data_IF_203622468941
#
_entry.id   IF_203622468941
#
_cell.length_a   1.000
_cell.length_b   1.000
_cell.length_c   1.000
_cell.angle_alpha   90.00
_cell.angle_beta   90.00
_cell.angle_gamma   90.00
#
_symmetry.space_group_name_H-M   'P 1'
#
loop_
_entity.id
_entity.type
_entity.pdbx_description
1 polymer ?
#
# COMPACT_ATOMS: atom_id res chain seq x y z
N UNK A 1 27.36 -11.68 8.98
CA UNK A 1 26.77 -12.29 7.60
C UNK A 1 26.85 -10.64 6.72
N UNK A 2 26.59 -11.08 5.35
CA UNK A 2 27.00 -9.92 4.59
C UNK A 2 25.33 -9.72 4.37
N UNK A 3 25.15 -8.27 3.71
CA UNK A 3 23.87 -7.62 3.75
C UNK A 3 22.32 -8.70 2.80
N UNK A 4 23.06 -9.44 1.80
CA UNK A 4 22.29 -9.69 0.92
C UNK A 4 21.98 -11.54 1.89
N UNK A 5 22.62 -12.10 2.03
CA UNK A 5 22.46 -13.40 3.19
C UNK A 5 21.58 -12.54 4.02
N UNK A 6 21.62 -11.63 4.93
CA UNK A 6 20.67 -11.27 6.14
C UNK A 6 19.24 -11.31 5.15
N UNK A 7 19.32 -10.05 4.23
CA UNK A 7 18.18 -9.70 3.54
C UNK A 7 17.19 -11.33 2.82
N UNK A 8 18.28 -12.70 2.35
CA UNK A 8 17.33 -13.42 2.47
C UNK A 8 16.44 -13.73 3.81
N UNK A 9 17.20 -13.96 4.74
CA UNK A 9 16.72 -14.36 5.97
C UNK A 9 15.96 -13.75 6.41
N UNK A 10 15.60 -12.62 6.50
CA UNK A 10 14.47 -11.94 7.09
C UNK A 10 13.53 -11.51 6.13
N UNK A 11 13.75 -12.07 4.90
CA UNK A 11 12.41 -12.02 4.00
C UNK A 11 11.84 -13.51 4.12
N UNK A 12 12.23 -14.36 4.69
CA UNK A 12 12.08 -15.70 5.18
C UNK A 12 11.25 -15.68 6.32
N UNK A 13 11.79 -14.92 7.04
CA UNK A 13 10.77 -14.81 8.51
C UNK A 13 9.50 -14.11 8.86
N UNK A 14 10.02 -13.20 7.79
CA UNK A 14 8.73 -12.18 7.61
C UNK A 14 7.59 -13.35 6.87
N UNK A 15 7.87 -14.00 5.85
CA UNK A 15 6.88 -14.49 5.26
C UNK A 15 6.39 -15.88 5.95
N UNK A 16 6.88 -16.38 7.11
CA UNK A 16 6.37 -17.22 7.70
C UNK A 16 5.90 -16.77 8.80
N UNK A 17 6.11 -15.65 9.20
CA UNK A 17 5.72 -15.34 10.58
C UNK A 17 4.35 -14.36 10.55
N UNK A 18 3.25 -14.95 11.09
CA UNK A 18 1.53 -14.46 11.39
C UNK A 18 1.61 -13.02 11.20
N UNK A 19 0.42 -13.12 10.34
CA UNK A 19 0.24 -11.61 10.32
C UNK A 19 -0.28 -10.42 11.64
N UNK A 20 -0.62 -11.07 12.34
CA UNK A 20 -1.26 -10.65 13.46
C UNK A 20 -0.03 -10.60 14.81
N UNK A 21 1.21 -11.00 13.74
CA UNK A 21 2.37 -10.89 14.93
C UNK A 21 3.45 -9.77 14.28
N UNK A 22 3.18 -9.17 13.26
CA UNK A 22 3.80 -7.91 12.60
C UNK A 22 3.56 -7.14 13.73
N UNK A 23 3.27 -6.51 14.95
CA UNK A 23 3.71 -5.38 15.60
C UNK A 23 4.78 -6.26 16.62
N UNK A 24 5.20 -7.46 16.40
CA UNK A 24 6.50 -7.13 17.38
C UNK A 24 7.74 -7.32 15.96
N UNK A 25 7.81 -7.84 14.76
CA UNK A 25 8.62 -7.22 13.74
C UNK A 25 8.69 -6.01 13.27
N UNK A 26 7.64 -4.91 13.80
CA UNK A 26 7.99 -3.57 14.19
C UNK A 26 8.78 -2.96 14.93
N UNK A 27 8.60 -3.53 16.32
CA UNK A 27 9.05 -3.02 17.61
C UNK A 27 10.49 -3.69 17.11
N UNK A 28 10.89 -4.97 16.83
CA UNK A 28 12.20 -5.31 16.63
C UNK A 28 12.97 -4.23 15.42
N UNK A 29 12.23 -3.90 14.00
CA UNK A 29 13.05 -3.26 13.53
C UNK A 29 13.34 -1.70 13.83
N UNK A 30 12.48 -0.97 15.23
CA UNK A 30 13.09 0.08 15.70
C UNK A 30 14.53 -0.23 16.53
N UNK A 31 14.30 -1.48 17.53
CA UNK A 31 15.48 -1.74 17.99
C UNK A 31 16.71 -1.81 16.72
N UNK A 32 16.33 -2.84 15.42
CA UNK A 32 17.16 -3.07 14.90
C UNK A 32 18.17 -1.67 13.73
N UNK A 33 17.08 -0.86 14.14
CA UNK A 33 17.77 0.48 13.19
C UNK A 33 18.35 1.04 13.54
N UNK A 34 18.70 1.26 15.04
CA UNK A 34 19.47 2.21 15.70
C UNK A 34 21.02 1.24 15.59
N UNK A 35 21.46 0.41 15.30
CA UNK A 35 22.82 -0.46 15.26
C UNK A 35 23.18 -1.03 13.77
N UNK A 36 21.86 -1.30 12.58
CA UNK A 36 21.83 -1.70 11.60
C UNK A 36 21.00 -0.84 11.25
N UNK A 37 21.08 0.36 10.04
CA UNK A 37 20.62 1.07 9.31
C UNK A 37 19.48 0.71 8.51
N UNK A 38 21.16 -0.24 7.86
CA UNK A 38 20.58 -0.92 6.37
C UNK A 38 19.56 -1.87 6.48
N UNK A 39 20.10 -2.75 7.43
CA UNK A 39 18.60 -3.79 7.90
C UNK A 39 17.42 -3.32 8.32
N UNK A 40 17.81 -2.36 9.14
CA UNK A 40 16.31 -1.72 9.84
C UNK A 40 15.14 -1.23 8.44
N UNK A 41 16.18 -0.59 7.37
CA UNK A 41 15.51 0.00 6.38
C UNK A 41 14.89 -1.15 4.82
N UNK A 42 15.31 -2.45 5.45
CA UNK A 42 14.82 -3.40 4.53
C UNK A 42 14.37 -4.47 5.17
N UNK A 43 14.11 -4.19 6.33
CA UNK A 43 12.55 -5.11 6.92
C UNK A 43 11.65 -4.06 7.12
N UNK A 44 11.68 -2.41 7.33
CA UNK A 44 10.41 -1.95 7.35
C UNK A 44 9.96 -2.13 5.68
N UNK A 45 11.25 -2.17 4.66
CA UNK A 45 10.91 -2.21 3.25
C UNK A 45 9.49 -3.36 3.23
N UNK A 46 9.78 -4.73 3.82
CA UNK A 46 9.44 -6.03 3.66
C UNK A 46 8.10 -6.01 4.30
N UNK A 47 7.52 -4.97 5.98
CA UNK A 47 6.40 -5.02 6.34
C UNK A 47 6.03 -3.60 5.56
N UNK A 48 6.35 -2.89 4.81
CA UNK A 48 5.27 -1.68 4.32
C UNK A 48 4.84 -2.73 3.43
N UNK A 49 5.83 -3.34 2.25
CA UNK A 49 5.47 -4.46 0.93
C UNK A 49 3.75 -5.30 1.57
N UNK A 50 4.19 -5.78 2.53
CA UNK A 50 3.28 -6.76 2.81
C UNK A 50 1.51 -5.97 3.34
N UNK A 51 1.71 -5.00 4.11
CA UNK A 51 0.80 -4.09 4.67
C UNK A 51 -0.06 -3.01 3.37
N UNK A 52 0.90 -3.48 2.28
CA UNK A 52 0.24 -3.28 0.82
C UNK A 52 -0.96 -4.18 0.11
N UNK A 53 0.06 -5.14 0.20
CA UNK A 53 -0.13 -6.87 -0.52
C UNK A 53 -1.97 -6.85 0.34
N UNK A 54 -1.95 -6.87 1.54
CA UNK A 54 -3.09 -7.86 2.46
C UNK A 54 -4.03 -6.76 2.62
N UNK A 55 -4.46 -5.82 2.08
CA UNK A 55 -5.85 -5.03 2.26
C UNK A 55 -5.37 -3.88 1.44
N UNK A 56 -6.59 -3.43 0.60
CA UNK A 56 -6.45 -1.75 0.14
C UNK A 56 -7.29 -0.90 1.01
N UNK A 57 -6.41 -0.25 2.21
CA UNK A 57 -6.78 0.78 3.04
C UNK A 57 -7.77 1.67 2.32
N UNK A 58 -8.61 2.92 2.78
CA UNK A 58 -8.99 4.18 1.96
C UNK A 58 -7.99 4.51 1.22
N UNK A 59 -8.64 5.19 0.12
CA UNK A 59 -7.60 5.87 -0.56
C UNK A 59 -6.22 6.34 0.02
N UNK A 60 -6.74 7.46 0.80
CA UNK A 60 -5.88 8.25 1.39
C UNK A 60 -4.57 7.37 2.11
N UNK A 61 -4.68 6.45 2.81
CA UNK A 61 -4.17 5.47 3.53
C UNK A 61 -3.06 4.53 2.80
N UNK A 62 -3.26 4.32 1.54
CA UNK A 62 -3.40 3.33 0.76
C UNK A 62 -1.72 4.36 0.15
N UNK A 63 -2.44 5.34 -0.57
CA UNK A 63 -1.05 6.21 -1.48
C UNK A 63 -0.66 6.92 -0.12
N UNK A 64 -0.57 6.90 1.20
CA UNK A 64 0.47 7.09 2.10
C UNK A 64 1.48 5.99 2.52
N UNK A 65 0.69 5.01 2.45
CA UNK A 65 1.27 3.46 2.47
C UNK A 65 2.20 3.64 1.36
N UNK A 66 2.15 3.96 0.08
CA UNK A 66 2.82 3.62 -1.15
C UNK A 66 3.82 4.65 -1.32
N UNK A 67 3.45 5.47 -0.93
CA UNK A 67 4.42 6.57 -0.57
C UNK A 67 6.26 6.09 0.59
N UNK A 68 5.34 6.14 1.58
CA UNK A 68 6.36 5.45 2.77
C UNK A 68 7.06 4.44 2.10
N UNK A 69 6.13 3.27 1.54
CA UNK A 69 7.04 1.98 1.08
C UNK A 69 8.30 2.72 -0.43
N UNK A 70 8.02 3.52 -1.25
CA UNK A 70 8.94 4.04 -2.14
C UNK A 70 10.21 4.81 -1.52
N UNK A 71 9.64 5.96 -0.76
CA UNK A 71 10.69 5.95 0.70
C UNK A 71 11.42 5.57 1.18
N UNK A 72 10.67 4.83 1.64
CA UNK A 72 12.07 3.77 2.34
C UNK A 72 13.29 2.84 1.51
N UNK A 73 12.92 2.57 0.07
CA UNK A 73 13.48 1.76 -0.80
C UNK A 73 14.43 2.81 -1.29
N UNK A 74 13.87 4.17 -1.27
CA UNK A 74 14.62 5.26 -1.51
C UNK A 74 15.84 5.38 -0.68
N UNK A 75 15.60 5.41 0.47
CA UNK A 75 16.79 5.76 1.61
C UNK A 75 17.62 4.68 1.47
N UNK A 76 16.87 3.79 1.32
CA UNK A 76 17.91 2.43 1.48
C UNK A 76 18.75 2.06 0.42
N UNK A 77 18.66 2.94 -0.99
CA UNK A 77 19.66 2.86 -1.97
C UNK A 77 20.47 4.29 -1.76
N UNK A 78 19.34 5.13 -1.37
CA UNK A 78 20.74 6.48 -1.33
C UNK A 78 22.29 6.16 -0.18
N UNK A 79 21.78 5.12 1.03
CA UNK A 79 22.83 4.92 1.88
C UNK A 79 23.66 4.25 0.95
N UNK A 80 23.63 3.66 -0.53
CA UNK A 80 24.70 2.73 -0.57
C UNK A 80 25.18 3.29 -2.05
N UNK A 81 24.81 4.05 -3.04
CA UNK A 81 24.82 4.61 -4.18
C UNK A 81 25.14 6.08 -4.18
N UNK A 82 26.56 5.98 -5.12
CA UNK A 82 26.37 7.46 -4.87
C UNK A 82 25.33 8.43 -5.50
N UNK A 83 25.41 9.66 -5.04
CA UNK A 83 24.18 10.47 -5.56
C UNK A 83 23.99 10.70 -7.00
N UNK A 84 25.01 10.84 -7.67
CA UNK A 84 24.61 11.11 -9.20
C UNK A 84 24.25 9.36 -9.94
N UNK A 85 24.44 8.33 -9.69
CA UNK A 85 23.42 7.36 -9.95
C UNK A 85 22.27 7.44 -9.97
N UNK A 86 21.58 8.22 -9.36
CA UNK A 86 20.15 8.77 -9.20
C UNK A 86 19.91 10.17 -10.29
N UNK A 87 20.87 10.44 -11.03
CA UNK A 87 20.55 11.49 -12.17
C UNK A 87 20.25 10.32 -13.29
N UNK A 88 19.29 11.33 -13.92
CA UNK A 88 18.39 10.71 -15.58
C UNK A 88 19.51 10.42 -16.31
N UNK A 89 20.48 10.28 -16.67
CA UNK A 89 21.73 9.62 -17.12
C UNK A 89 22.33 7.94 -16.54
N UNK A 90 21.97 7.76 -15.71
CA UNK A 90 22.38 6.80 -14.71
C UNK A 90 21.38 5.81 -14.46
N UNK A 91 20.13 6.55 -14.28
CA UNK A 91 19.15 5.97 -13.06
C UNK A 91 18.71 3.95 -13.49
N UNK A 92 19.11 4.46 -14.80
CA UNK A 92 18.60 3.35 -15.55
C UNK A 92 19.49 2.06 -15.05
N UNK A 93 20.27 1.82 -14.88
CA UNK A 93 21.88 1.49 -14.28
C UNK A 93 21.55 0.60 -12.61
N UNK A 94 20.44 1.10 -11.95
CA UNK A 94 19.94 1.63 -10.62
C UNK A 94 18.89 0.04 -10.33
N UNK A 95 19.38 -0.88 -9.33
CA UNK A 95 18.06 -2.15 -8.89
C UNK A 95 16.62 -1.76 -9.42
N UNK A 96 16.27 -2.87 -10.16
CA UNK A 96 14.77 -2.88 -10.47
C UNK A 96 13.77 -1.80 -9.42
N UNK A 97 13.81 -2.58 -7.98
CA UNK A 97 13.26 -2.00 -7.14
C UNK A 97 13.79 -0.49 -6.50
N UNK A 98 14.80 0.14 -6.96
CA UNK A 98 15.30 1.69 -6.69
C UNK A 98 14.46 2.08 -7.52
N UNK A 99 14.61 1.78 -9.15
CA UNK A 99 13.94 2.09 -10.43
C UNK A 99 12.25 2.75 -9.92
N UNK A 100 11.58 1.68 -9.45
CA UNK A 100 10.53 1.56 -9.45
C UNK A 100 9.89 2.93 -8.35
N UNK A 101 10.83 2.48 -7.17
CA UNK A 101 10.63 3.70 -5.80
C UNK A 101 10.22 4.98 -6.00
N UNK A 102 11.59 5.26 -7.39
CA UNK A 102 11.67 6.78 -8.09
C UNK A 102 10.16 7.27 -9.32
N UNK A 103 9.69 6.24 -9.91
CA UNK A 103 9.08 5.87 -10.69
C UNK A 103 7.29 6.44 -10.02
N UNK A 104 7.35 5.34 -8.87
CA UNK A 104 6.14 5.55 -7.87
C UNK A 104 6.37 6.92 -7.20
N UNK A 105 6.85 7.38 -6.52
CA UNK A 105 7.50 8.50 -5.85
C UNK A 105 6.51 9.81 -7.34
N UNK A 106 7.54 9.69 -8.26
CA UNK A 106 7.38 10.35 -9.77
C UNK A 106 5.42 10.76 -9.61
N UNK A 107 4.83 9.22 -10.10
CA UNK A 107 3.79 9.10 -10.17
C UNK A 107 2.76 9.62 -8.86
N UNK A 108 3.04 9.57 -7.76
CA UNK A 108 2.02 10.14 -6.92
C UNK A 108 2.40 11.35 -6.45
N UNK A 109 3.68 12.02 -6.85
CA UNK A 109 3.59 13.54 -6.94
C UNK A 109 2.91 14.42 -8.32
N UNK A 110 2.49 13.83 -9.41
CA UNK A 110 2.09 14.15 -10.83
C UNK A 110 0.28 13.51 -10.36
N UNK A 111 0.03 12.82 -9.03
CA UNK A 111 -1.48 12.49 -9.11
C UNK A 111 -1.53 13.83 -8.28
N UNK A 112 -1.19 13.85 -7.04
CA UNK A 112 -1.10 15.50 -6.19
C UNK A 112 -1.46 16.82 -7.08
N UNK A 113 -0.44 16.70 -8.25
CA UNK A 113 -0.58 18.04 -9.08
C UNK A 113 -2.06 17.95 -10.02
N UNK A 114 -2.65 16.49 -10.08
CA UNK A 114 -3.93 16.36 -11.14
C UNK A 114 -3.38 15.89 -12.51
N UNK A 115 -2.25 15.96 -12.44
CA UNK A 115 -1.64 15.54 -14.18
C UNK A 115 -2.52 13.93 -14.21
N UNK A 116 -3.57 13.25 -14.18
CA UNK A 116 -3.98 11.95 -14.33
C UNK A 116 -3.21 11.00 -15.47
N UNK A 117 -2.98 12.11 -16.77
CA UNK A 117 -2.05 11.13 -17.90
C UNK A 117 -0.63 10.80 -17.52
N UNK A 118 -0.06 11.68 -17.20
CA UNK A 118 1.42 11.51 -16.60
C UNK A 118 1.25 9.97 -15.46
N UNK A 119 0.60 10.54 -14.57
CA UNK A 119 0.24 9.31 -13.53
C UNK A 119 0.08 8.18 -13.65
N UNK A 120 -0.81 8.16 -14.94
CA UNK A 120 -0.71 6.74 -15.55
C UNK A 120 -0.04 6.39 -16.03
N UNK A 121 0.70 6.76 -17.52
CA UNK A 121 2.43 6.63 -17.81
C UNK A 121 3.09 5.99 -16.96
N UNK A 122 3.06 6.50 -15.67
CA UNK A 122 4.22 6.62 -15.17
C UNK A 122 3.91 4.95 -14.41
N UNK A 123 3.00 4.72 -13.65
CA UNK A 123 2.52 3.54 -12.92
C UNK A 123 2.32 2.12 -14.16
N UNK A 124 2.01 2.66 -15.51
CA UNK A 124 1.73 1.54 -16.46
C UNK A 124 3.24 1.13 -16.73
N UNK A 125 4.77 2.39 -16.86
CA UNK A 125 5.90 1.68 -17.12
C UNK A 125 6.21 1.09 -15.98
N UNK A 126 5.91 1.12 -14.28
CA UNK A 126 6.36 0.18 -13.07
C UNK A 126 5.95 -1.17 -13.87
N UNK A 127 5.36 -1.40 -13.95
CA UNK A 127 4.35 -2.63 -14.41
C UNK A 127 5.40 -3.61 -15.59
N UNK A 128 5.93 -3.06 -16.23
CA UNK A 128 6.81 -3.44 -17.39
C UNK A 128 8.13 -3.96 -16.82
N UNK A 129 7.88 -3.99 -15.69
CA UNK A 129 9.94 -4.29 -15.20
C UNK A 129 9.71 -4.78 -13.94
N UNK A 130 8.33 -4.87 -12.95
CA UNK A 130 8.55 -5.13 -11.91
C UNK A 130 7.23 -5.18 -10.98
N UNK A 131 7.00 -6.90 -11.60
CA UNK A 131 6.16 -7.55 -11.37
C UNK A 131 5.47 -8.42 -9.78
N UNK A 132 6.57 -8.22 -8.82
CA UNK A 132 6.06 -8.31 -8.16
C UNK A 132 5.18 -7.39 -7.19
N UNK A 133 4.99 -6.26 -7.58
CA UNK A 133 4.01 -4.94 -6.82
C UNK A 133 2.69 -5.01 -7.79
N UNK A 134 2.88 -5.49 -8.43
CA UNK A 134 1.99 -5.51 -10.04
C UNK A 134 0.26 -4.89 -9.24
N UNK A 135 -0.25 -5.61 -8.47
CA UNK A 135 -1.40 -6.10 -7.57
C UNK A 135 -1.35 -4.23 -7.27
N UNK A 136 -0.26 -3.96 -6.35
CA UNK A 136 -0.42 -2.58 -5.47
C UNK A 136 -0.60 -1.35 -7.04
N UNK A 137 0.23 -1.59 -7.84
CA UNK A 137 0.20 -0.46 -9.11
C UNK A 137 -1.36 -0.57 -9.87
N UNK A 138 -1.07 -1.78 -9.66
CA UNK A 138 -3.14 -2.20 -10.29
C UNK A 138 -3.91 -1.26 -9.41
N UNK A 139 -3.94 -1.42 -8.68
CA UNK A 139 -4.56 -0.77 -7.65
C UNK A 139 -4.74 0.75 -7.21
N UNK A 140 -3.78 1.19 -7.76
CA UNK A 140 -3.57 2.71 -7.63
C UNK A 140 -4.07 3.60 -8.97
N UNK A 141 -3.88 2.55 -9.67
CA UNK A 141 -4.41 3.12 -11.42
C UNK A 141 -6.09 2.71 -11.16
N UNK A 142 -6.26 1.71 -10.65
CA UNK A 142 -7.93 1.62 -9.52
C UNK A 142 -8.14 2.92 -9.48
N UNK A 143 -7.66 3.08 -8.22
CA UNK A 143 -8.38 4.32 -7.51
C UNK A 143 -8.49 5.71 -8.57
N UNK A 144 -7.12 5.77 -9.04
CA UNK A 144 -7.20 7.13 -10.22
C UNK A 144 -8.48 7.16 -11.17
N UNK A 145 -8.08 5.54 -11.16
CA UNK A 145 -9.93 5.82 -12.43
C UNK A 145 -11.18 6.55 -12.03
N UNK A 146 -11.46 5.41 -10.70
CA UNK A 146 -12.41 6.05 -9.80
C UNK A 146 -12.54 7.10 -9.84
N UNK A 147 -11.46 8.03 -9.42
CA UNK A 147 -11.56 9.66 -8.81
C UNK A 147 -11.83 10.08 -9.90
N UNK A 148 -11.34 10.01 -11.47
CA UNK A 148 -11.56 10.50 -12.46
C UNK A 148 -13.14 10.10 -12.95
N UNK A 149 -13.51 9.20 -12.54
CA UNK A 149 -15.03 8.69 -13.10
C UNK A 149 -16.37 8.91 -12.38
N UNK A 150 -15.76 9.39 -10.72
CA UNK A 150 -17.06 9.87 -9.35
C UNK A 150 -15.68 10.36 -9.44
N UNK A 151 -15.54 11.67 -9.88
CA UNK A 151 -15.30 13.11 -9.15
C UNK A 151 -15.98 13.67 -7.85
N UNK A 152 -15.57 13.21 -6.80
CA UNK A 152 -15.93 12.98 -5.52
C UNK A 152 -16.83 14.60 -5.73
N UNK A 153 -18.10 14.99 -4.73
CA UNK A 153 -19.12 15.94 -5.34
C UNK A 153 -18.75 16.58 -4.17
N UNK A 154 -17.49 17.54 -4.09
CA UNK A 154 -16.77 17.97 -2.83
C UNK A 154 -16.51 17.56 -1.53
N UNK A 155 -16.68 15.86 -1.60
CA UNK A 155 -16.83 15.44 0.04
C UNK A 155 -15.45 15.37 0.45
N UNK A 156 -15.70 16.30 1.65
CA UNK A 156 -14.21 17.11 2.43
C UNK A 156 -13.94 15.86 3.24
N UNK A 157 -13.08 15.85 4.37
CA UNK A 157 -12.51 15.50 5.35
C UNK A 157 -13.74 14.47 6.40
N UNK A 158 -14.80 15.12 6.33
CA UNK A 158 -15.38 14.37 6.98
C UNK A 158 -16.07 13.53 6.25
N UNK A 159 -16.30 12.85 5.36
CA UNK A 159 -17.08 12.61 4.48
C UNK A 159 -16.32 10.70 4.37
N UNK A 160 -14.99 11.16 4.52
CA UNK A 160 -13.82 9.84 4.81
C UNK A 160 -13.69 9.81 5.86
N UNK A 161 -13.72 10.66 6.98
CA UNK A 161 -13.88 10.28 8.67
C UNK A 161 -15.48 9.19 9.05
N UNK A 162 -15.99 9.61 8.42
CA UNK A 162 -17.59 9.04 8.14
C UNK A 162 -17.52 8.11 7.77
N UNK A 163 -16.90 7.57 6.39
CA UNK A 163 -17.06 6.03 5.98
C UNK A 163 -15.81 5.21 6.50
N UNK A 164 -14.68 5.87 7.21
CA UNK A 164 -13.74 5.19 8.01
C UNK A 164 -14.58 4.46 9.25
N UNK A 165 -15.13 5.44 10.10
CA UNK A 165 -15.93 5.17 11.07
C UNK A 165 -17.19 3.45 10.69
N UNK A 166 -17.70 4.16 9.82
CA UNK A 166 -18.78 3.19 9.45
C UNK A 166 -18.33 1.56 8.94
N UNK A 167 -16.86 1.76 8.49
CA UNK A 167 -16.64 0.52 7.72
C UNK A 167 -16.08 -0.01 9.20
N UNK A 168 -15.06 0.26 9.98
CA UNK A 168 -15.01 0.19 11.73
C UNK A 168 -16.12 -0.27 12.00
N UNK A 169 -17.08 0.21 12.23
CA UNK A 169 -18.12 -0.30 12.85
C UNK A 169 -18.72 -1.68 12.44
N UNK A 170 -18.80 -2.12 10.73
CA UNK A 170 -19.12 -2.99 9.87
C UNK A 170 -18.21 -3.74 10.47
N UNK A 171 -16.71 -3.95 10.33
CA UNK A 171 -15.84 -4.73 11.11
C UNK A 171 -16.19 -5.47 12.68
N UNK A 172 -16.41 -4.58 13.39
CA UNK A 172 -16.95 -4.96 14.62
C UNK A 172 -18.36 -5.72 14.56
N UNK A 173 -19.37 -5.51 13.78
CA UNK A 173 -20.52 -5.72 13.99
C UNK A 173 -20.41 -7.62 12.80
N UNK A 174 -19.72 -7.65 12.18
CA UNK A 174 -19.25 -9.16 11.51
C UNK A 174 -18.64 -10.25 12.87
N UNK A 175 -17.41 -9.64 13.56
CA UNK A 175 -16.92 -10.01 14.75
C UNK A 175 -17.65 -10.79 15.52
N UNK A 176 -18.77 -9.67 16.07
CA UNK A 176 -19.62 -9.70 16.99
C UNK A 176 -21.08 -10.71 16.54
N UNK A 177 -20.95 -11.14 15.61
CA UNK A 177 -22.35 -12.11 14.56
C UNK A 177 -23.67 -11.57 14.63
N UNK A 178 -23.36 -9.93 14.16
CA UNK A 178 -24.25 -9.15 14.12
C UNK A 178 -25.00 -9.06 12.68
N UNK A 179 -24.77 -9.75 11.48
CA UNK A 179 -24.71 -10.10 10.28
C UNK A 179 -26.29 -9.57 10.01
N UNK A 180 -27.23 -8.89 10.53
CA UNK A 180 -28.65 -8.36 10.08
C UNK A 180 -27.75 -6.67 10.33
N UNK A 181 -27.73 -6.45 11.04
CA UNK A 181 -27.21 -5.05 11.33
C UNK A 181 -25.82 -4.62 10.44
N UNK A 182 -24.53 -5.72 10.05
CA UNK A 182 -24.16 -5.41 9.15
C UNK A 182 -24.39 -5.35 7.85
N UNK A 183 -25.49 -5.92 7.49
CA UNK A 183 -25.62 -6.19 6.19
C UNK A 183 -26.54 -4.45 5.99
N UNK A 184 -27.34 -3.95 6.52
CA UNK A 184 -27.99 -3.05 6.58
C UNK A 184 -26.93 -1.56 6.50
N UNK A 185 -25.56 -2.18 7.31
CA UNK A 185 -24.50 -0.70 6.86
C UNK A 185 -23.85 -1.19 6.00
N UNK A 186 -23.58 -2.22 5.29
CA UNK A 186 -23.02 -2.12 4.18
C UNK A 186 -23.85 -2.09 2.87
N UNK A 187 -25.25 -1.89 2.90
CA UNK A 187 -26.44 -1.43 1.94
C UNK A 187 -26.02 0.10 1.54
N UNK A 188 -25.69 0.45 2.81
CA UNK A 188 -25.27 2.04 2.96
C UNK A 188 -24.32 2.37 2.34
N UNK A 189 -23.12 1.81 2.49
CA UNK A 189 -21.81 2.03 2.21
C UNK A 189 -21.74 1.66 0.76
N UNK A 190 -22.18 0.88 0.38
CA UNK A 190 -22.07 0.21 -1.19
C UNK A 190 -22.57 1.35 -2.17
N UNK A 191 -22.98 2.13 -2.10
CA UNK A 191 -23.89 3.32 -3.14
C UNK A 191 -22.55 4.34 -2.77
N UNK A 192 -22.48 4.72 -1.54
CA UNK A 192 -21.17 5.67 -1.39
C UNK A 192 -20.36 5.31 -1.62
N UNK A 193 -19.36 4.12 -1.43
CA UNK A 193 -18.06 3.57 -2.18
C UNK A 193 -18.13 2.25 -3.11
N UNK A 194 -18.99 2.55 -4.22
CA UNK A 194 -19.33 1.36 -4.89
C UNK A 194 -17.83 0.12 -5.70
N UNK A 195 -16.89 0.39 -5.25
CA UNK A 195 -15.36 -0.03 -5.83
C UNK A 195 -14.50 -0.18 -4.60
N UNK A 196 -15.43 -0.42 -3.38
CA UNK A 196 -14.25 -0.57 -2.46
C UNK A 196 -13.90 -2.56 -2.07
N UNK A 197 -12.77 -2.41 -2.57
CA UNK A 197 -12.99 -3.99 -2.76
C UNK A 197 -12.68 -4.90 -1.33
N UNK A 198 -12.33 -3.82 -0.39
CA UNK A 198 -12.59 -4.62 1.15
C UNK A 198 -14.11 -4.99 1.45
N UNK A 199 -15.05 -3.85 0.72
CA UNK A 199 -16.47 -3.76 1.17
C UNK A 199 -17.15 -5.03 0.18
N UNK A 200 -16.53 -4.88 -1.14
CA UNK A 200 -17.32 -6.61 -1.68
C UNK A 200 -16.42 -8.00 -1.39
N UNK A 201 -15.49 -7.52 -0.45
CA UNK A 201 -14.95 -8.87 0.16
C UNK A 201 -16.16 -9.38 1.28
N UNK A 202 -16.15 -8.26 2.08
CA UNK A 202 -16.67 -8.16 3.11
C UNK A 202 -18.50 -8.67 3.14
N UNK A 203 -19.14 -8.20 1.73
CA UNK A 203 -20.28 -8.51 1.27
C UNK A 203 -20.38 -10.21 0.96
N UNK A 204 -19.09 -10.51 -0.07
CA UNK A 204 -19.33 -11.95 -0.24
C UNK A 204 -19.13 -12.82 0.69
N UNK A 205 -18.21 -12.43 2.54
CA UNK A 205 -18.53 -13.08 3.45
C UNK A 205 -19.49 -13.21 4.26
N UNK A 206 -20.50 -12.19 4.04
CA UNK A 206 -21.95 -11.68 4.89
C UNK A 206 -22.75 -12.74 3.89
N UNK A 207 -22.85 -13.18 3.01
CA UNK A 207 -23.83 -13.87 2.11
C UNK A 207 -23.44 -15.21 2.05
N UNK A 208 -21.60 -15.79 2.29
CA UNK A 208 -21.76 -17.15 2.13
C UNK A 208 -21.80 -17.30 3.83
N UNK A 209 -21.93 -16.58 4.86
CA UNK A 209 -22.52 -17.09 6.22
C UNK A 209 -24.21 -16.56 6.58
N UNK A 210 -24.62 -16.17 5.78
CA UNK A 210 -26.45 -16.24 5.81
C UNK A 210 -26.56 -17.43 4.68
N UNK A 211 -26.54 -17.92 4.28
CA UNK A 211 -26.63 -19.01 3.55
C UNK A 211 -25.58 -20.31 3.94
#
# INVERSE_FOLDING_TARGET
MDLESWQKCIASIVNETAYEEDSHLWEARELLSKEHPLQGLWLKKLLLERRLAKGFPMKKAFLENLEKYALCIHSFYKSQYQSSMFEESFCHLLPADCRMSLAVLEALDSWKQGNPSETVRLFRQILSFCPQMAGVIREALRLLKNELDHPAPAAGPEFEQLAFQMKAALKTMIQNGQYQEAMSVLSQLLPLLPDDMELLKLQQQLLADIY
#
